data_IF_721845803689
#
_entry.id   IF_721845803689
#
_cell.length_a   1.000
_cell.length_b   1.000
_cell.length_c   1.000
_cell.angle_alpha   90.00
_cell.angle_beta   90.00
_cell.angle_gamma   90.00
#
_symmetry.space_group_name_H-M   'P 1'
#
loop_
_entity.id
_entity.type
_entity.pdbx_description
1 polymer ?
#
# COMPACT_ATOMS: atom_id res chain seq x y z
N UNK A 1 14.42 -5.24 -30.07
CA UNK A 1 13.94 -6.23 -28.55
C UNK A 1 15.40 -5.78 -27.57
N UNK A 2 16.25 -5.03 -28.06
CA UNK A 2 17.75 -5.03 -26.67
C UNK A 2 17.62 -4.37 -26.13
N UNK A 3 16.59 -2.84 -26.16
CA UNK A 3 16.89 -1.82 -25.33
C UNK A 3 16.04 -1.92 -24.20
N UNK A 4 15.36 -3.34 -23.49
CA UNK A 4 14.74 -3.46 -22.10
C UNK A 4 15.70 -3.90 -21.28
N UNK A 5 16.12 -5.05 -21.71
CA UNK A 5 17.47 -5.75 -20.96
C UNK A 5 18.26 -4.50 -20.66
N UNK A 6 19.19 -3.70 -21.57
CA UNK A 6 19.90 -2.63 -21.71
C UNK A 6 19.77 -1.62 -20.82
N UNK A 7 17.61 -1.51 -20.27
CA UNK A 7 17.39 -0.34 -19.49
C UNK A 7 18.17 -0.71 -18.25
N UNK A 8 17.42 -2.44 -18.14
CA UNK A 8 17.73 -3.31 -16.59
C UNK A 8 19.37 -3.26 -16.52
N UNK A 9 19.99 -2.90 -17.43
CA UNK A 9 21.35 -3.52 -16.94
C UNK A 9 22.14 -2.21 -16.73
N UNK A 10 21.87 -1.06 -17.50
CA UNK A 10 21.95 0.39 -17.54
C UNK A 10 21.23 1.14 -16.16
N UNK A 11 20.56 0.93 -15.60
CA UNK A 11 20.16 0.90 -14.07
C UNK A 11 20.77 0.67 -12.84
N UNK A 12 21.64 -0.85 -13.22
CA UNK A 12 22.47 -1.71 -12.18
C UNK A 12 23.88 -0.32 -12.66
N UNK A 13 24.26 -0.14 -13.73
CA UNK A 13 25.64 0.02 -13.83
C UNK A 13 25.57 1.82 -13.38
N UNK A 14 24.68 2.43 -13.22
CA UNK A 14 24.74 3.67 -13.24
C UNK A 14 24.54 4.28 -11.69
N UNK A 15 23.94 3.66 -11.07
CA UNK A 15 24.02 3.29 -9.69
C UNK A 15 25.93 3.58 -8.64
N UNK A 16 26.79 3.07 -9.35
CA UNK A 16 28.01 3.05 -8.89
C UNK A 16 28.77 3.93 -9.28
N UNK A 17 28.61 4.60 -10.33
CA UNK A 17 29.50 5.78 -11.35
C UNK A 17 28.99 7.04 -11.42
N UNK A 18 29.67 8.10 -10.78
CA UNK A 18 29.19 9.29 -10.47
C UNK A 18 29.09 9.85 -11.72
N UNK A 19 30.27 9.38 -12.70
CA UNK A 19 30.02 9.90 -14.18
C UNK A 19 29.04 9.52 -15.57
N UNK A 20 27.96 8.56 -14.88
CA UNK A 20 26.93 8.13 -15.22
C UNK A 20 25.63 8.30 -15.05
N UNK A 21 25.65 9.62 -13.58
CA UNK A 21 24.81 10.46 -12.73
C UNK A 21 23.39 11.00 -14.03
N UNK A 22 24.25 11.67 -15.18
CA UNK A 22 23.37 11.98 -16.00
C UNK A 22 22.42 11.24 -16.35
N UNK A 23 23.18 10.34 -17.01
CA UNK A 23 22.16 9.27 -17.80
C UNK A 23 21.32 8.38 -17.57
N UNK A 24 21.32 8.24 -16.13
CA UNK A 24 20.60 7.38 -15.25
C UNK A 24 19.78 8.79 -14.59
N UNK A 25 19.53 10.10 -14.42
CA UNK A 25 19.20 11.11 -14.36
C UNK A 25 17.71 10.93 -15.51
N UNK A 26 18.27 10.97 -16.73
CA UNK A 26 17.53 11.39 -17.60
C UNK A 26 16.70 9.86 -18.08
N UNK A 27 17.40 8.87 -17.71
CA UNK A 27 16.59 7.26 -18.19
C UNK A 27 15.79 7.24 -17.15
N UNK A 28 15.90 7.35 -15.47
CA UNK A 28 14.91 8.28 -14.21
C UNK A 28 13.66 9.10 -14.81
N UNK A 29 13.62 10.02 -15.40
CA UNK A 29 13.27 11.08 -15.94
C UNK A 29 11.97 10.25 -17.17
N UNK A 30 12.37 9.62 -18.29
CA UNK A 30 11.82 8.85 -19.19
C UNK A 30 10.64 7.61 -18.36
N UNK A 31 11.09 6.94 -17.20
CA UNK A 31 10.77 5.86 -16.64
C UNK A 31 9.66 6.88 -15.94
N UNK A 32 9.80 7.99 -15.29
CA UNK A 32 9.17 8.55 -14.35
C UNK A 32 8.05 9.42 -15.10
N UNK A 33 8.07 9.40 -16.21
CA UNK A 33 7.05 9.85 -17.17
C UNK A 33 5.74 9.52 -17.58
N UNK A 34 4.72 10.01 -16.47
CA UNK A 34 3.62 9.41 -16.42
C UNK A 34 2.65 9.28 -17.79
N UNK A 35 2.74 10.11 -18.93
CA UNK A 35 2.33 10.22 -20.12
C UNK A 35 3.20 9.32 -21.25
N UNK A 36 4.54 8.86 -20.83
CA UNK A 36 5.02 8.39 -22.04
C UNK A 36 4.65 7.31 -23.33
N UNK A 37 4.26 8.14 -24.41
CA UNK A 37 4.05 7.17 -25.50
C UNK A 37 4.65 5.80 -25.74
N UNK A 38 4.50 4.23 -25.49
CA UNK A 38 5.09 3.10 -25.76
C UNK A 38 4.99 3.28 -27.32
N UNK A 39 6.01 2.24 -27.77
CA UNK A 39 6.05 1.88 -28.92
C UNK A 39 4.64 0.70 -29.39
N UNK A 40 4.12 1.15 -30.25
CA UNK A 40 3.02 0.34 -30.58
C UNK A 40 3.60 -0.99 -31.35
N UNK A 41 2.79 -2.21 -30.74
CA UNK A 41 3.77 -3.73 -31.44
C UNK A 41 4.84 -4.45 -30.67
N UNK A 42 4.88 -4.35 -29.87
CA UNK A 42 6.13 -5.09 -29.43
C UNK A 42 5.09 -6.73 -29.15
N UNK A 43 6.10 -7.40 -28.54
CA UNK A 43 5.93 -9.07 -27.99
C UNK A 43 5.14 -8.79 -26.42
N UNK A 44 3.75 -8.91 -26.46
CA UNK A 44 3.10 -9.05 -24.62
C UNK A 44 3.71 -10.35 -24.40
N UNK A 45 4.33 -11.23 -25.13
CA UNK A 45 4.82 -12.43 -24.41
C UNK A 45 5.97 -12.07 -23.30
N UNK A 46 7.03 -11.59 -24.47
CA UNK A 46 8.04 -11.32 -24.63
C UNK A 46 8.26 -10.10 -22.79
N UNK A 47 7.41 -8.99 -22.85
CA UNK A 47 7.44 -7.94 -22.23
C UNK A 47 6.64 -8.69 -20.64
N UNK A 48 6.05 -9.70 -20.76
CA UNK A 48 5.42 -10.20 -19.35
C UNK A 48 7.07 -11.09 -18.72
N UNK A 49 7.35 -11.79 -19.88
CA UNK A 49 8.49 -12.91 -19.52
C UNK A 49 9.71 -11.31 -18.89
N UNK A 50 9.95 -10.70 -19.43
CA UNK A 50 10.93 -9.59 -19.21
C UNK A 50 10.45 -8.66 -17.41
N UNK A 51 8.94 -8.69 -17.38
CA UNK A 51 8.74 -8.28 -15.89
C UNK A 51 8.67 -9.28 -15.06
N UNK A 52 7.92 -10.47 -15.60
CA UNK A 52 8.43 -11.74 -14.40
C UNK A 52 10.28 -11.48 -13.54
N UNK A 53 11.51 -11.55 -14.81
CA UNK A 53 12.63 -11.75 -14.75
C UNK A 53 12.90 -10.39 -13.27
N UNK A 54 12.34 -9.20 -13.64
CA UNK A 54 12.35 -7.94 -13.08
C UNK A 54 12.04 -7.93 -11.36
N UNK A 55 10.57 -8.93 -11.86
CA UNK A 55 10.18 -8.91 -10.27
C UNK A 55 11.20 -10.53 -9.37
N UNK A 56 11.19 -11.35 -10.17
CA UNK A 56 12.68 -12.00 -9.55
C UNK A 56 13.95 -11.71 -9.68
N UNK A 57 14.45 -10.59 -9.95
CA UNK A 57 15.78 -9.84 -9.67
C UNK A 57 15.44 -9.12 -8.27
N UNK A 58 13.91 -8.38 -8.38
CA UNK A 58 13.80 -7.22 -7.18
C UNK A 58 14.12 -8.10 -5.87
N UNK A 59 13.53 -9.58 -5.88
CA UNK A 59 13.49 -10.29 -4.78
C UNK A 59 15.23 -10.57 -4.06
N UNK A 60 15.62 -10.53 -4.97
CA UNK A 60 17.32 -10.69 -4.67
C UNK A 60 17.88 -9.84 -4.76
N UNK A 61 17.13 -7.77 -4.35
CA UNK A 61 18.22 -6.96 -4.72
C UNK A 61 19.27 -6.79 -3.77
N UNK A 62 20.21 -5.91 -3.84
CA UNK A 62 21.73 -5.75 -3.11
C UNK A 62 21.11 -5.26 -1.86
N UNK A 63 20.55 -4.00 -2.06
CA UNK A 63 19.75 -3.06 -1.25
C UNK A 63 18.69 -2.37 -1.97
N UNK A 64 17.84 -1.10 -1.30
CA UNK A 64 16.80 -0.64 -1.27
C UNK A 64 16.76 0.03 -2.68
N UNK A 65 18.08 0.73 -2.72
CA UNK A 65 18.21 1.63 -4.25
C UNK A 65 17.91 0.92 -5.18
N UNK A 66 18.72 -0.18 -5.37
CA UNK A 66 18.34 -1.28 -6.44
C UNK A 66 16.82 -1.76 -6.69
N UNK A 67 16.08 -1.85 -5.86
CA UNK A 67 15.00 -2.61 -5.71
C UNK A 67 13.97 -1.52 -5.96
N UNK A 68 13.84 -0.21 -5.76
CA UNK A 68 13.27 0.76 -6.20
C UNK A 68 13.52 1.30 -7.62
N UNK A 69 14.53 1.08 -7.99
CA UNK A 69 15.22 1.09 -9.39
C UNK A 69 14.29 0.11 -10.53
N UNK A 70 14.18 -1.39 -9.83
CA UNK A 70 13.40 -2.34 -10.24
C UNK A 70 11.75 -2.00 -10.74
N UNK A 71 11.84 -1.21 -9.24
CA UNK A 71 10.15 -1.29 -9.39
C UNK A 71 9.58 -0.22 -10.28
N UNK A 72 11.01 0.91 -10.66
CA UNK A 72 10.24 1.97 -11.45
C UNK A 72 10.14 1.11 -12.88
N UNK A 73 11.35 0.20 -13.17
CA UNK A 73 11.27 -0.02 -14.50
C UNK A 73 10.19 -1.17 -14.85
N UNK A 74 9.50 -2.00 -13.51
CA UNK A 74 8.51 -2.88 -13.46
C UNK A 74 7.48 -1.80 -13.88
N UNK A 75 6.69 -1.23 -13.16
CA UNK A 75 6.03 0.03 -13.35
C UNK A 75 6.02 0.41 -15.08
N UNK A 76 7.09 0.71 -15.55
CA UNK A 76 7.34 1.07 -16.95
C UNK A 76 6.71 -0.28 -17.70
N UNK A 77 6.98 -1.31 -17.55
CA UNK A 77 6.82 -1.80 -18.57
C UNK A 77 5.40 -2.56 -18.40
N UNK A 78 5.11 -2.82 -17.17
CA UNK A 78 3.59 -3.15 -16.65
C UNK A 78 2.58 -2.42 -17.51
N UNK A 79 3.02 -0.62 -17.43
CA UNK A 79 2.29 0.35 -17.81
C UNK A 79 1.89 -0.08 -19.64
N UNK A 80 3.32 -0.32 -20.09
CA UNK A 80 3.24 -1.19 -21.84
C UNK A 80 2.35 -2.09 -21.93
N UNK A 81 1.52 -2.82 -20.96
CA UNK A 81 0.91 -4.02 -21.21
C UNK A 81 -0.13 -3.70 -21.13
N UNK A 82 -0.51 -2.77 -20.03
CA UNK A 82 -1.78 -2.68 -19.74
C UNK A 82 -2.62 -1.50 -20.78
N UNK A 83 -1.42 -0.90 -21.22
CA UNK A 83 -1.51 0.03 -22.53
C UNK A 83 -2.39 -0.65 -23.97
N UNK A 84 -1.49 -1.38 -24.00
CA UNK A 84 -1.92 -2.88 -25.55
C UNK A 84 -2.76 -3.87 -25.43
N UNK A 85 -2.81 -4.23 -24.06
CA UNK A 85 -4.06 -5.40 -24.22
C UNK A 85 -4.40 -5.74 -23.08
N UNK A 86 -5.53 -6.13 -22.97
CA UNK A 86 -6.64 -6.27 -22.28
C UNK A 86 -5.98 -7.39 -21.34
N UNK A 87 -5.72 -8.69 -21.88
CA UNK A 87 -5.48 -10.06 -21.67
C UNK A 87 -4.03 -10.05 -20.72
N UNK A 88 -3.72 -9.12 -21.26
CA UNK A 88 -2.06 -8.86 -20.06
C UNK A 88 -2.61 -8.55 -18.73
N UNK A 89 -3.52 -8.10 -18.41
CA UNK A 89 -3.93 -7.63 -16.91
C UNK A 89 -3.79 -8.28 -16.23
N UNK A 90 -4.64 -9.69 -16.02
CA UNK A 90 -4.13 -10.68 -15.18
C UNK A 90 -3.30 -11.28 -15.09
N UNK A 91 -1.96 -10.88 -16.07
CA UNK A 91 -0.53 -11.53 -15.65
C UNK A 91 0.34 -11.18 -14.87
N UNK A 92 0.19 -9.29 -15.11
CA UNK A 92 0.72 -8.03 -14.22
C UNK A 92 0.26 -8.47 -13.43
N UNK A 93 -0.91 -8.40 -12.92
CA UNK A 93 -1.82 -8.70 -11.88
C UNK A 93 -0.95 -9.71 -11.13
N UNK A 94 -0.98 -11.17 -11.54
CA UNK A 94 -0.24 -12.15 -10.65
C UNK A 94 0.82 -12.30 -10.55
N UNK A 95 1.96 -11.28 -11.39
CA UNK A 95 3.37 -10.85 -10.73
C UNK A 95 3.80 -10.02 -9.76
N UNK A 96 2.58 -8.98 -9.52
CA UNK A 96 2.53 -8.01 -8.60
C UNK A 96 2.43 -9.46 -7.26
N UNK A 97 1.09 -9.78 -7.42
CA UNK A 97 0.62 -10.45 -5.96
C UNK A 97 1.61 -11.68 -5.61
N UNK A 98 2.01 -12.24 -6.72
CA UNK A 98 3.40 -13.49 -6.10
C UNK A 98 4.49 -12.64 -5.71
N UNK A 99 4.64 -11.19 -5.72
CA UNK A 99 5.71 -10.48 -5.31
C UNK A 99 5.58 -9.93 -3.47
N UNK A 100 4.46 -9.82 -3.43
CA UNK A 100 3.77 -9.64 -2.10
C UNK A 100 3.69 -10.75 -1.72
N UNK A 101 3.21 -11.80 -2.10
CA UNK A 101 3.38 -13.09 -0.93
C UNK A 101 4.92 -13.70 -0.69
N UNK A 102 5.57 -13.43 -1.90
CA UNK A 102 6.96 -13.73 -1.25
C UNK A 102 7.96 -12.60 -0.43
N UNK A 103 7.18 -11.65 -0.22
CA UNK A 103 7.55 -10.59 0.91
C UNK A 103 7.17 -10.17 2.27
N UNK A 104 5.53 -11.67 2.40
CA UNK A 104 4.80 -11.54 3.49
C UNK A 104 5.41 -12.62 3.74
N UNK A 105 5.99 -13.45 3.04
CA UNK A 105 6.16 -15.15 3.36
C UNK A 105 7.29 -15.71 3.89
N UNK A 106 8.07 -14.70 3.26
CA UNK A 106 9.73 -14.95 3.50
C UNK A 106 10.62 -13.74 3.86
N UNK A 107 10.99 -14.15 5.22
CA UNK A 107 12.16 -13.29 6.28
C UNK A 107 13.06 -12.57 4.96
N UNK A 108 13.79 -13.47 4.19
CA UNK A 108 15.26 -13.19 3.40
C UNK A 108 14.54 -12.42 2.03
N UNK A 109 13.02 -12.17 2.21
CA UNK A 109 12.56 -11.16 0.33
C UNK A 109 13.37 -9.96 0.91
N UNK A 110 14.00 -9.52 -0.27
CA UNK A 110 14.93 -7.97 -0.64
C UNK A 110 13.63 -6.80 -0.95
N UNK A 111 12.47 -7.30 -1.40
CA UNK A 111 11.74 -6.64 -2.14
C UNK A 111 10.97 -5.90 -0.84
N UNK A 112 10.41 -4.39 -1.30
CA UNK A 112 10.01 -4.23 -0.30
C UNK A 112 8.32 -3.19 -0.91
N UNK A 113 7.63 -2.52 0.29
CA UNK A 113 6.38 -1.64 -0.58
C UNK A 113 7.18 -0.78 -1.67
N UNK A 114 8.11 -0.04 -1.37
CA UNK A 114 8.65 0.80 -2.69
C UNK A 114 8.62 0.18 -3.75
N UNK A 115 8.89 -0.89 -3.71
CA UNK A 115 9.25 -1.68 -5.33
C UNK A 115 7.81 -1.17 -5.77
N UNK A 116 6.58 -1.45 -5.77
CA UNK A 116 5.20 -1.19 -5.78
C UNK A 116 5.11 0.21 -5.74
N UNK A 117 5.37 1.40 -4.96
CA UNK A 117 4.92 2.68 -4.86
C UNK A 117 5.23 2.85 -6.21
N UNK A 118 6.10 2.91 -6.95
CA UNK A 118 6.60 3.63 -8.29
C UNK A 118 5.39 3.02 -9.45
N UNK A 119 4.64 1.98 -9.26
CA UNK A 119 3.12 1.64 -10.04
C UNK A 119 2.31 2.09 -9.50
N UNK A 120 1.89 2.43 -8.56
CA UNK A 120 0.73 3.01 -7.78
C UNK A 120 0.56 4.91 -8.27
N UNK A 121 1.98 5.53 -7.83
CA UNK A 121 1.89 6.41 -8.11
C UNK A 121 2.00 7.44 -9.98
N UNK A 122 2.54 6.21 -10.45
CA UNK A 122 2.63 6.28 -11.66
C UNK A 122 1.92 5.82 -13.06
N UNK A 123 1.44 5.27 -12.54
CA UNK A 123 -0.07 4.12 -13.71
C UNK A 123 -0.97 5.37 -13.66
N UNK A 124 -1.56 5.04 -15.18
CA UNK A 124 -3.07 6.03 -15.07
C UNK A 124 -4.18 5.65 -14.45
N UNK A 125 -5.26 6.60 -14.39
CA UNK A 125 -6.71 5.81 -13.78
C UNK A 125 -6.84 4.42 -14.29
N UNK A 126 -7.20 4.04 -14.96
CA UNK A 126 -8.12 2.91 -16.03
C UNK A 126 -6.81 2.20 -15.47
N UNK A 127 -5.66 1.97 -14.96
CA UNK A 127 -4.68 0.77 -14.75
C UNK A 127 -4.51 0.99 -13.37
N UNK A 128 -4.70 1.08 -12.46
CA UNK A 128 -4.89 1.36 -10.85
C UNK A 128 -5.79 -0.35 -10.41
N UNK A 129 -6.86 -0.42 -11.15
CA UNK A 129 -7.48 -1.76 -10.27
C UNK A 129 -6.39 -2.81 -10.83
N UNK A 130 -5.65 -2.97 -11.03
CA UNK A 130 -4.42 -3.61 -11.05
C UNK A 130 -3.75 -4.10 -9.24
N UNK A 131 -3.39 -2.81 -9.12
CA UNK A 131 -2.93 -2.45 -7.73
C UNK A 131 -3.71 -2.94 -6.61
N UNK A 132 -5.33 -2.26 -6.63
CA UNK A 132 -6.27 -2.40 -6.23
C UNK A 132 -7.04 -3.77 -5.63
N UNK A 133 -6.25 -5.13 -6.80
CA UNK A 133 -6.96 -6.24 -6.54
C UNK A 133 -5.61 -6.95 -5.73
N UNK A 134 -4.36 -6.29 -5.82
CA UNK A 134 -3.45 -6.72 -4.94
C UNK A 134 -3.46 -6.15 -3.85
N UNK A 135 -4.25 -5.03 -2.91
CA UNK A 135 -3.42 -4.68 -1.78
C UNK A 135 -5.37 -5.34 -1.07
N UNK A 136 -6.24 -5.59 -2.05
CA UNK A 136 -7.23 -6.83 -1.47
C UNK A 136 -6.81 -8.30 -1.07
N UNK A 137 -5.60 -8.32 -2.25
CA UNK A 137 -5.02 -9.93 -1.76
C UNK A 137 -4.29 -10.24 -0.97
N UNK A 138 -3.29 -8.44 -0.31
CA UNK A 138 -2.62 -8.70 0.45
C UNK A 138 -3.44 -8.23 1.69
N UNK A 139 -4.35 -7.68 2.27
CA UNK A 139 -5.11 -7.40 3.37
C UNK A 139 -5.51 -8.75 3.45
N UNK A 140 -6.09 -9.74 2.59
CA UNK A 140 -6.74 -11.11 2.78
C UNK A 140 -6.25 -11.81 3.20
N UNK A 141 -4.87 -12.16 2.77
CA UNK A 141 -3.94 -12.98 2.66
C UNK A 141 -2.96 -12.65 3.90
N UNK A 142 -2.69 -11.20 4.34
CA UNK A 142 -1.21 -11.18 5.47
C UNK A 142 -2.12 -10.10 6.16
N UNK A 143 -2.66 -9.45 6.10
CA UNK A 143 -3.34 -8.84 6.82
C UNK A 143 -4.46 -9.34 8.49
N UNK A 144 -4.29 -10.60 8.30
CA UNK A 144 -4.83 -10.94 9.93
C UNK A 144 -3.38 -11.48 10.29
N UNK A 145 -3.85 -11.66 11.87
CA UNK A 145 -2.51 -12.27 12.68
C UNK A 145 -2.00 -13.51 12.29
N UNK A 146 -0.94 -14.04 12.69
CA UNK A 146 -0.11 -15.03 12.40
C UNK A 146 -0.03 -15.32 10.66
N UNK A 147 -0.42 -14.90 9.69
CA UNK A 147 -0.58 -15.02 8.37
C UNK A 147 0.53 -15.12 7.50
N UNK A 148 0.73 -13.77 7.91
CA UNK A 148 2.64 -12.88 7.86
C UNK A 148 3.67 -13.61 8.55
N UNK A 149 4.39 -13.81 7.65
CA UNK A 149 5.51 -14.84 8.77
C UNK A 149 5.89 -13.96 9.53
N UNK A 150 5.83 -12.50 10.28
CA UNK A 150 5.84 -11.85 11.05
C UNK A 150 5.29 -10.77 11.18
N UNK A 151 5.03 -9.84 12.54
CA UNK A 151 4.35 -8.93 12.53
C UNK A 151 4.58 -7.53 11.97
N UNK A 152 6.17 -7.20 11.52
CA UNK A 152 6.01 -6.51 10.86
C UNK A 152 5.62 -6.33 9.33
N UNK A 153 5.86 -8.05 8.80
CA UNK A 153 5.23 -7.96 7.48
C UNK A 153 3.51 -7.60 7.50
N UNK A 154 2.86 -8.34 8.77
CA UNK A 154 1.25 -7.74 8.60
C UNK A 154 1.28 -6.12 9.13
N UNK A 155 1.93 -5.00 9.06
CA UNK A 155 2.19 -3.93 8.97
C UNK A 155 2.37 -3.47 7.52
N UNK A 156 3.45 -4.20 7.11
CA UNK A 156 3.77 -3.98 5.67
C UNK A 156 2.28 -4.08 4.53
N UNK A 157 1.31 -5.11 4.86
CA UNK A 157 0.42 -5.40 4.36
C UNK A 157 -0.46 -4.02 4.67
N UNK A 158 -0.96 -3.34 5.41
CA UNK A 158 -1.73 -2.39 5.56
C UNK A 158 -1.07 -1.52 5.27
N UNK A 159 0.02 -1.14 5.24
CA UNK A 159 0.95 -0.24 4.51
C UNK A 159 0.94 -0.05 3.10
N UNK A 160 0.79 -0.88 2.70
CA UNK A 160 0.76 -1.78 0.85
C UNK A 160 -0.91 -0.69 0.56
N UNK A 161 -2.04 -1.59 1.50
CA UNK A 161 -3.13 -1.35 1.12
C UNK A 161 -3.27 0.22 1.39
N UNK A 162 -3.09 1.15 2.04
CA UNK A 162 -2.92 2.65 2.49
C UNK A 162 -2.55 3.24 1.28
N UNK A 163 -1.09 2.66 1.24
CA UNK A 163 -0.37 3.35 -0.47
C UNK A 163 -1.16 3.56 -1.70
N UNK A 164 -1.67 2.20 -1.78
CA UNK A 164 -2.70 1.85 -2.80
C UNK A 164 -4.14 3.28 -3.07
N UNK A 165 -4.92 3.01 -1.31
CA UNK A 165 -5.95 3.79 -1.61
C UNK A 165 -5.35 6.03 -1.73
N UNK A 166 -4.48 5.86 -1.24
CA UNK A 166 -3.63 7.02 -1.95
C UNK A 166 -3.93 7.49 -3.17
N UNK A 167 -4.58 6.57 -4.10
CA UNK A 167 -4.80 6.50 -5.40
C UNK A 167 -6.42 6.74 -5.48
N UNK A 168 -7.07 6.64 -4.27
CA UNK A 168 -8.90 6.88 -4.32
C UNK A 168 -9.43 8.05 -5.25
N UNK A 169 -9.06 9.12 -4.81
CA UNK A 169 -9.49 10.25 -6.18
C UNK A 169 -9.56 10.20 -7.70
N UNK A 170 -7.96 9.43 -7.77
CA UNK A 170 -8.11 9.21 -9.02
C UNK A 170 -9.00 8.25 -9.21
N UNK A 171 -9.19 6.69 -8.85
CA UNK A 171 -10.13 5.89 -9.09
C UNK A 171 -11.37 6.02 -9.14
N UNK A 172 -11.83 7.28 -8.37
CA UNK A 172 -13.35 8.01 -8.41
C UNK A 172 -13.54 8.26 -9.78
N UNK A 173 -12.83 8.57 -10.48
CA UNK A 173 -13.09 8.86 -11.74
C UNK A 173 -13.57 7.77 -12.95
N UNK A 174 -13.35 6.93 -12.29
CA UNK A 174 -13.82 5.50 -13.20
C UNK A 174 -15.47 5.57 -12.80
N UNK A 175 -16.19 4.86 -13.75
CA UNK A 175 -17.60 4.23 -13.44
C UNK A 175 -17.91 3.05 -12.61
N UNK A 176 -16.75 2.52 -12.53
CA UNK A 176 -16.99 0.93 -11.47
C UNK A 176 -16.48 1.45 -10.08
N UNK A 177 -15.85 2.61 -9.66
CA UNK A 177 -14.82 3.53 -8.76
C UNK A 177 -15.72 2.16 -7.54
N UNK A 178 -16.73 2.52 -7.15
CA UNK A 178 -17.37 1.79 -6.04
C UNK A 178 -17.11 0.54 -5.75
N UNK A 179 -17.05 -0.43 -6.55
CA UNK A 179 -17.68 -1.88 -6.99
C UNK A 179 -15.67 -2.43 -6.84
N UNK A 180 -14.85 -1.09 -7.42
CA UNK A 180 -13.38 -1.25 -7.06
C UNK A 180 -13.02 -1.58 -5.51
N UNK A 181 -13.45 -0.06 -4.85
CA UNK A 181 -13.13 0.11 -3.76
C UNK A 181 -13.62 -1.12 -2.54
N UNK A 182 -15.03 -1.79 -2.52
CA UNK A 182 -15.56 -2.23 -1.69
C UNK A 182 -14.77 -3.60 -1.42
N UNK A 183 -14.19 -4.19 -2.25
CA UNK A 183 -13.51 -5.56 -1.70
C UNK A 183 -12.37 -5.11 -0.50
N UNK A 184 -11.56 -4.27 -1.08
CA UNK A 184 -10.57 -4.01 0.04
C UNK A 184 -11.36 -3.34 1.43
N UNK A 185 -12.16 -2.66 1.32
CA UNK A 185 -13.16 -2.02 2.36
C UNK A 185 -13.32 -3.76 3.42
N UNK A 186 -13.97 -4.47 2.68
CA UNK A 186 -14.15 -5.57 3.10
C UNK A 186 -13.39 -6.31 4.10
N UNK A 187 -11.77 -6.75 3.10
CA UNK A 187 -11.11 -7.04 3.64
C UNK A 187 -9.70 -6.40 4.74
N UNK A 188 -10.10 -4.81 4.86
CA UNK A 188 -9.76 -4.07 5.59
C UNK A 188 -10.41 -4.65 7.11
N UNK A 189 -12.14 -4.49 7.35
CA UNK A 189 -12.78 -4.73 8.25
C UNK A 189 -12.52 -6.22 8.71
N UNK A 190 -12.37 -6.86 8.02
CA UNK A 190 -12.36 -8.28 8.41
C UNK A 190 -10.52 -8.69 9.43
N UNK A 191 -9.65 -7.89 8.95
CA UNK A 191 -8.50 -8.00 9.23
C UNK A 191 -8.16 -7.02 10.20
N UNK A 192 -8.75 -6.17 10.69
CA UNK A 192 -8.87 -5.38 11.45
C UNK A 192 -9.45 -5.42 12.78
N UNK A 193 -10.44 -6.41 12.68
CA UNK A 193 -11.12 -7.19 13.55
C UNK A 193 -10.41 -8.17 13.98
N UNK A 194 -9.86 -9.36 13.49
CA UNK A 194 -8.97 -10.05 14.15
C UNK A 194 -7.75 -9.49 14.62
N UNK A 195 -7.19 -8.48 13.88
CA UNK A 195 -6.21 -7.82 14.53
C UNK A 195 -6.03 -7.07 16.02
N UNK A 196 -7.42 -6.16 16.13
CA UNK A 196 -7.94 -5.82 17.80
C UNK A 196 -8.63 -6.72 18.43
N UNK A 197 -9.24 -8.08 18.17
CA UNK A 197 -9.15 -8.99 18.71
C UNK A 197 -8.23 -10.12 19.10
N UNK A 198 -7.09 -10.26 18.53
CA UNK A 198 -5.71 -11.11 19.07
C UNK A 198 -4.87 -9.97 19.92
N UNK A 199 -4.56 -8.77 19.53
CA UNK A 199 -4.29 -7.80 20.75
C UNK A 199 -4.85 -7.70 21.81
N UNK A 200 -5.84 -8.27 22.12
CA UNK A 200 -6.25 -8.15 23.62
C UNK A 200 -6.54 -9.98 24.25
N UNK A 201 -6.16 -10.64 23.40
CA UNK A 201 -5.98 -12.00 23.76
C UNK A 201 -4.94 -12.45 24.26
N UNK A 202 -5.00 -13.64 25.40
CA UNK A 202 -4.32 -14.08 25.86
C UNK A 202 -2.78 -14.81 25.21
N UNK A 203 -3.41 -15.36 24.32
CA UNK A 203 -2.19 -15.68 23.09
C UNK A 203 -1.38 -14.66 22.42
N UNK A 204 -1.67 -13.33 22.55
CA UNK A 204 -1.01 -12.64 22.22
C UNK A 204 -0.02 -11.72 23.41
N UNK A 205 -0.52 -12.10 24.72
CA UNK A 205 0.41 -12.28 26.16
C UNK A 205 0.87 -13.53 26.11
N UNK A 206 1.00 -14.50 25.97
CA UNK A 206 1.61 -16.00 26.60
C UNK A 206 2.88 -16.26 25.29
N UNK A 207 2.98 -15.04 24.62
CA UNK A 207 4.31 -15.14 23.36
C UNK A 207 5.40 -15.50 24.26
N UNK A 208 6.32 -16.64 23.80
CA UNK A 208 7.90 -16.80 24.09
C UNK A 208 8.58 -15.66 24.50
N UNK A 209 8.79 -15.72 26.60
CA UNK A 209 9.52 -14.79 27.12
C UNK A 209 8.33 -14.09 27.60
N UNK A 210 7.04 -13.88 27.54
CA UNK A 210 6.08 -12.74 28.14
C UNK A 210 6.27 -10.93 27.57
N UNK A 211 6.68 -11.23 26.41
CA UNK A 211 6.68 -9.97 25.21
C UNK A 211 4.90 -10.12 24.71
N UNK A 212 4.44 -9.17 24.03
CA UNK A 212 3.57 -9.37 23.19
C UNK A 212 3.95 -9.60 22.17
N UNK A 213 3.54 -10.50 21.19
CA UNK A 213 3.73 -10.37 19.74
C UNK A 213 2.94 -9.27 18.99
N UNK A 214 2.06 -8.71 19.01
CA UNK A 214 1.67 -7.36 18.25
C UNK A 214 1.91 -6.47 19.76
N UNK A 215 3.07 -5.52 19.94
CA UNK A 215 3.28 -4.61 20.35
C UNK A 215 2.12 -3.17 20.17
N UNK A 216 2.34 -2.61 21.52
CA UNK A 216 1.92 -0.72 21.34
C UNK A 216 2.05 -0.35 19.58
N UNK A 217 3.73 -0.38 19.41
CA UNK A 217 4.29 0.39 18.62
C UNK A 217 3.39 -0.24 17.42
N UNK A 218 3.30 -1.62 17.10
CA UNK A 218 3.19 -2.24 15.65
C UNK A 218 1.37 -2.31 15.57
N UNK A 219 0.53 -2.23 16.81
CA UNK A 219 -0.68 -1.79 16.81
C UNK A 219 -0.93 -0.47 16.57
N UNK A 220 -0.11 0.21 17.02
CA UNK A 220 -0.29 2.23 16.48
C UNK A 220 -0.25 2.14 15.16
N UNK A 221 0.99 1.29 14.99
CA UNK A 221 1.21 1.37 12.85
C UNK A 221 -0.17 1.05 12.78
N UNK A 222 -0.31 0.15 12.39
CA UNK A 222 -1.41 -0.70 11.80
C UNK A 222 -3.09 0.18 12.09
N UNK A 223 -3.17 0.72 13.56
CA UNK A 223 -4.69 1.28 13.25
C UNK A 223 -4.23 2.19 12.61
N UNK A 224 -3.01 3.22 12.92
CA UNK A 224 -3.05 4.51 11.83
C UNK A 224 -2.72 3.90 10.07
N UNK A 225 -2.50 3.12 9.64
CA UNK A 225 -2.33 2.65 8.14
C UNK A 225 -4.33 2.92 7.86
N UNK A 226 -4.81 2.11 9.07
CA UNK A 226 -6.30 1.89 8.47
C UNK A 226 -6.86 3.09 8.63
N UNK A 227 -6.89 3.83 9.61
CA UNK A 227 -7.85 4.97 9.73
C UNK A 227 -6.93 6.18 8.58
N UNK A 228 -5.90 5.67 7.55
CA UNK A 228 -5.50 7.23 6.83
C UNK A 228 -6.14 6.36 5.81
N UNK A 229 -6.46 5.17 5.90
CA UNK A 229 -6.92 4.59 4.36
C UNK A 229 -8.63 5.09 4.28
N UNK A 230 -9.15 5.12 5.40
CA UNK A 230 -10.22 5.58 6.03
C UNK A 230 -10.98 6.74 5.03
N UNK A 231 -9.99 7.84 5.71
CA UNK A 231 -9.99 9.32 5.72
C UNK A 231 -9.74 9.26 3.97
N UNK A 232 -9.16 8.30 3.47
CA UNK A 232 -8.59 8.96 2.01
C UNK A 232 -10.35 8.86 0.95
N UNK A 233 -11.03 7.71 1.59
CA UNK A 233 -12.33 7.52 0.96
C UNK A 233 -13.60 8.73 1.25
N UNK A 234 -13.62 9.48 2.13
CA UNK A 234 -14.09 10.39 2.83
C UNK A 234 -14.01 11.94 1.69
N UNK A 235 -12.88 11.57 1.16
CA UNK A 235 -12.71 12.49 -0.14
C UNK A 235 -13.84 12.62 -1.40
N UNK A 236 -14.50 11.61 -1.45
CA UNK A 236 -14.97 11.81 -2.45
C UNK A 236 -16.84 10.72 -2.18
N UNK A 237 -17.83 11.96 -2.28
CA UNK A 237 -18.79 10.74 -1.59
C UNK A 237 -19.64 9.51 -2.05
N UNK A 238 -19.44 8.61 -3.33
CA UNK A 238 -19.62 7.46 -3.28
C UNK A 238 -18.46 6.61 -2.37
N UNK A 239 -17.19 7.21 -2.71
CA UNK A 239 -16.22 6.16 -1.93
C UNK A 239 -16.96 6.23 -0.20
N UNK A 240 -17.20 7.17 0.13
CA UNK A 240 -17.69 7.68 1.47
C UNK A 240 -18.88 6.53 2.01
N UNK A 241 -19.79 6.80 0.98
CA UNK A 241 -21.08 6.21 1.16
C UNK A 241 -20.70 4.53 1.13
N UNK A 242 -20.27 4.17 0.25
CA UNK A 242 -19.53 2.44 0.43
C UNK A 242 -19.08 2.23 1.56
N UNK A 243 -17.61 2.89 1.94
CA UNK A 243 -17.06 3.23 3.29
C UNK A 243 -18.17 3.14 4.24
N UNK A 244 -19.24 4.12 4.66
CA UNK A 244 -20.11 4.05 5.56
C UNK A 244 -20.76 3.14 5.74
N UNK A 245 -21.12 2.04 4.95
CA UNK A 245 -22.00 0.73 5.10
C UNK A 245 -21.39 -0.45 4.97
N UNK A 246 -19.71 -0.06 4.28
CA UNK A 246 -19.18 -1.48 4.89
C UNK A 246 -18.48 -1.49 5.78
N UNK A 247 -17.81 -0.61 6.54
CA UNK A 247 -17.47 0.05 7.81
C UNK A 247 -18.50 0.08 9.23
N UNK A 248 -19.53 0.18 9.01
CA UNK A 248 -20.87 -0.16 9.80
C UNK A 248 -20.37 -0.79 10.88
N UNK A 249 -20.30 -0.20 12.29
CA UNK A 249 -20.40 -1.15 13.34
C UNK A 249 -21.21 -2.27 13.62
N UNK A 250 -20.65 -3.41 13.86
CA UNK A 250 -21.95 -4.57 14.66
C UNK A 250 -21.64 -4.91 16.26
N UNK A 251 -22.39 -5.63 16.79
CA UNK A 251 -21.72 -6.03 17.84
C UNK A 251 -20.63 -6.65 18.38
N UNK A 252 -19.70 -7.54 17.03
CA UNK A 252 -18.72 -8.01 17.72
C UNK A 252 -17.36 -6.97 17.55
N UNK A 253 -17.91 -6.16 16.30
CA UNK A 253 -16.65 -4.86 16.14
C UNK A 253 -16.59 -4.01 17.90
N UNK A 254 -18.03 -3.69 18.11
CA UNK A 254 -17.98 -2.47 19.11
C UNK A 254 -17.27 -3.10 20.59
N UNK A 255 -17.68 -4.71 20.63
CA UNK A 255 -17.25 -5.13 21.65
C UNK A 255 -15.40 -5.11 21.48
N UNK A 256 -15.05 -5.64 20.31
CA UNK A 256 -13.57 -5.83 20.48
C UNK A 256 -12.93 -4.70 20.47
N UNK A 257 -13.56 -3.38 19.66
CA UNK A 257 -12.94 -2.47 20.41
C UNK A 257 -12.27 -1.86 21.31
N UNK A 258 -13.79 -1.85 22.00
CA UNK A 258 -13.99 -1.23 23.68
C UNK A 258 -13.07 -2.29 24.29
N UNK A 259 -12.77 -3.68 24.33
CA UNK A 259 -11.99 -4.12 25.21
C UNK A 259 -10.82 -3.96 24.35
N UNK A 260 -9.97 -3.38 23.45
CA UNK A 260 -9.00 -3.10 23.39
C UNK A 260 -8.43 -1.29 23.54
N UNK A 261 -9.68 -0.85 24.24
CA UNK A 261 -9.53 0.72 24.44
C UNK A 261 -9.15 0.38 25.84
N UNK A 262 -10.11 -0.41 26.66
CA UNK A 262 -9.80 -0.61 28.17
C UNK A 262 -8.97 -1.58 28.65
N UNK A 263 -7.58 -2.39 27.57
CA UNK A 263 -6.88 -3.15 28.04
C UNK A 263 -5.84 -2.61 28.39
N UNK A 264 -5.32 -2.79 29.69
CA UNK A 264 -4.32 -2.38 30.76
C UNK A 264 -2.67 -2.96 29.54
N UNK A 265 -3.18 -3.26 28.84
CA UNK A 265 -2.01 -3.47 27.82
C UNK A 265 -1.52 -2.90 27.39
N UNK A 266 -2.67 -2.13 27.00
CA UNK A 266 -2.07 -0.82 25.60
C UNK A 266 -3.11 0.16 26.48
N UNK A 267 -1.85 1.35 27.22
CA UNK A 267 -2.02 2.43 28.20
C UNK A 267 -2.00 3.98 26.80
N UNK A 268 -1.54 3.67 25.85
CA UNK A 268 -0.85 4.87 24.58
C UNK A 268 -2.20 5.38 24.67
N UNK A 269 -1.78 6.81 24.89
CA UNK A 269 -2.78 7.72 24.58
C UNK A 269 -3.68 7.43 22.94
N UNK A 270 -2.50 7.43 21.64
CA UNK A 270 -2.79 7.28 20.96
C UNK A 270 -3.12 6.12 20.00
N UNK A 271 -3.39 4.75 20.91
CA UNK A 271 -4.16 3.57 21.03
C UNK A 271 -6.00 4.17 21.35
N UNK A 272 -5.70 4.71 22.64
CA UNK A 272 -7.37 5.21 22.91
C UNK A 272 -7.87 6.33 21.76
N UNK A 273 -7.30 6.71 21.56
CA UNK A 273 -7.94 7.84 20.49
C UNK A 273 -7.92 7.48 18.93
N UNK A 274 -7.35 6.35 18.64
CA UNK A 274 -7.51 5.79 17.43
C UNK A 274 -9.05 4.58 17.53
N UNK A 275 -8.87 3.86 18.68
CA UNK A 275 -9.91 3.20 19.29
C UNK A 275 -11.49 3.93 19.01
N UNK A 276 -11.50 5.68 19.82
CA UNK A 276 -12.79 6.40 19.74
C UNK A 276 -12.89 6.38 17.97
N UNK A 277 -11.84 6.57 17.38
CA UNK A 277 -12.03 7.06 15.89
C UNK A 277 -12.34 5.58 15.09
N UNK A 278 -12.61 4.19 15.37
CA UNK A 278 -12.97 3.14 14.81
C UNK A 278 -14.13 3.05 15.71
N UNK A 279 -14.62 3.16 16.72
CA UNK A 279 -15.68 3.20 17.50
C UNK A 279 -16.74 3.74 16.39
N UNK A 280 -16.56 5.26 15.89
CA UNK A 280 -17.57 6.07 15.22
C UNK A 280 -16.87 6.01 13.88
N UNK A 281 -16.60 4.98 12.81
CA UNK A 281 -15.94 5.65 11.55
C UNK A 281 -17.22 6.69 10.76
N UNK A 282 -18.69 6.69 11.07
CA UNK A 282 -19.17 7.48 10.79
C UNK A 282 -18.58 9.19 10.47
N UNK A 283 -18.03 9.37 11.94
CA UNK A 283 -17.40 10.64 12.39
C UNK A 283 -16.16 10.70 11.82
N UNK A 284 -15.14 9.90 11.77
CA UNK A 284 -14.24 9.96 11.08
C UNK A 284 -14.56 10.54 9.34
N UNK A 285 -15.64 10.14 8.86
CA UNK A 285 -15.78 10.48 7.46
C UNK A 285 -16.20 11.47 7.22
N UNK A 286 -17.09 12.25 8.23
CA UNK A 286 -17.17 13.00 8.34
C UNK A 286 -16.81 14.11 8.52
N UNK A 287 -15.75 13.95 9.78
CA UNK A 287 -14.55 15.32 9.50
C UNK A 287 -13.69 15.34 8.89
N UNK A 288 -13.40 14.22 7.78
CA UNK A 288 -12.19 13.89 6.93
C UNK A 288 -12.38 14.72 5.82
N UNK A 289 -14.10 14.83 5.25
CA UNK A 289 -15.05 15.76 4.23
C UNK A 289 -14.77 16.82 4.19
N UNK A 290 -14.82 17.67 5.09
CA UNK A 290 -14.87 18.80 5.78
C UNK A 290 -13.64 20.12 5.04
N UNK A 291 -13.98 21.04 4.61
CA UNK A 291 -12.71 21.47 3.92
C UNK A 291 -12.02 22.11 4.99
N UNK A 292 -10.76 22.16 4.78
CA UNK A 292 -9.63 22.49 5.49
C UNK A 292 -9.62 24.14 5.74
N UNK A 293 -10.30 24.38 6.78
CA UNK A 293 -10.01 26.15 6.75
C UNK A 293 -9.24 26.20 6.98
N UNK A 294 -8.71 27.79 6.20
CA UNK A 294 -7.39 28.41 5.65
C UNK A 294 -6.67 27.92 7.24
N UNK A 295 -5.62 27.64 7.96
CA UNK A 295 -4.77 27.63 8.98
C UNK A 295 -4.22 29.58 8.81
N UNK A 296 -4.77 30.17 10.12
CA UNK A 296 -4.59 31.47 10.32
C UNK A 296 -2.65 31.60 10.41
N UNK A 297 -2.42 32.48 9.68
CA UNK A 297 -0.89 32.65 9.23
C UNK A 297 0.11 32.79 10.85
N UNK A 298 0.96 31.95 11.37
CA UNK A 298 1.31 32.08 12.25
C UNK A 298 2.03 33.74 12.39
N UNK A 299 1.58 34.62 13.08
CA UNK A 299 2.48 35.59 13.57
C UNK A 299 4.10 35.51 13.78
N UNK A 300 4.77 36.14 12.75
CA UNK A 300 6.12 36.15 13.59
C UNK A 300 6.56 36.43 14.96
N UNK A 301 7.56 35.75 15.67
CA UNK A 301 8.08 36.05 17.01
C UNK A 301 8.51 37.50 16.64
N UNK A 302 8.49 38.14 17.13
CA UNK A 302 9.44 39.47 17.27
C UNK A 302 10.28 39.03 18.26
N UNK A 303 11.60 39.11 17.21
CA UNK A 303 13.10 38.88 18.02
C UNK A 303 13.07 40.57 18.99
N UNK A 304 13.42 40.24 20.36
CA UNK A 304 14.04 41.02 21.13
C UNK A 304 15.73 41.56 20.40
N UNK A 305 15.62 42.86 20.07
CA UNK A 305 17.35 42.66 20.66
C UNK A 305 17.44 43.60 22.25
#
# INVERSE_FOLDING_TARGET
MQLLPAIVDLARATQRDSRNRAVHDRAAAILGARRARFPTGFDCDKAVELLALIHERARRAADRGEARVLGNVAAFVSRALLDTDSDTEPRVRELNIASVRDFMTRKASQIHVDFFRAGIEKLLPAQLPVFWHVAVDALANYGHPRQAVNVYRQVQAYTLADTVASTALRVAELPDAATLVEPLLIKLRAALLATVEFAVSDENADAAGGKLVLDSQRLREILQCALQLIRRFAKNDDLAAAATRVLKPDAAWTAAVEALAASPRFTSPVIKKNCDSLANPEQLLAASAAPQTPKKPKTPKKSKN
#
